data_IF_918448448109
#
_entry.id   IF_918448448109
#
_cell.length_a   1.000
_cell.length_b   1.000
_cell.length_c   1.000
_cell.angle_alpha   90.00
_cell.angle_beta   90.00
_cell.angle_gamma   90.00
#
_symmetry.space_group_name_H-M   'P 1'
#
loop_
_entity.id
_entity.type
_entity.pdbx_description
1 polymer ?
#
# COMPACT_ATOMS: atom_id res chain seq x y z
N UNK A 1 -17.81 -6.82 6.40
CA UNK A 1 -16.78 -6.74 4.76
C UNK A 1 -15.59 -6.19 5.48
N UNK A 2 -14.19 -6.63 4.79
CA UNK A 2 -12.93 -6.20 5.45
C UNK A 2 -12.32 -5.21 4.67
N UNK A 3 -13.37 -4.35 3.87
CA UNK A 3 -13.27 -2.96 3.58
C UNK A 3 -13.16 -1.91 4.37
N UNK A 4 -12.47 -0.84 4.47
CA UNK A 4 -13.00 0.24 5.08
C UNK A 4 -13.63 1.13 5.10
N UNK A 5 -14.24 1.12 4.00
CA UNK A 5 -14.60 2.59 2.84
C UNK A 5 -16.35 2.59 3.15
N UNK A 6 -16.75 1.15 3.26
CA UNK A 6 -18.68 0.81 3.37
C UNK A 6 -19.01 1.07 4.94
N UNK A 7 -17.96 1.46 6.14
CA UNK A 7 -18.29 1.52 7.61
C UNK A 7 -19.03 3.10 7.68
N UNK A 8 -19.95 3.50 8.62
CA UNK A 8 -19.43 4.97 9.02
C UNK A 8 -18.77 5.11 10.50
N UNK A 9 -18.65 6.32 10.82
CA UNK A 9 -17.67 6.75 11.85
C UNK A 9 -18.47 6.19 13.41
N UNK A 10 -19.43 5.44 13.14
CA UNK A 10 -19.75 5.12 14.70
C UNK A 10 -19.52 3.96 14.75
N UNK A 11 -19.41 2.89 13.32
CA UNK A 11 -19.29 1.47 13.27
C UNK A 11 -17.65 1.52 13.23
N UNK A 12 -16.91 2.36 13.17
CA UNK A 12 -15.31 2.00 12.92
C UNK A 12 -14.94 2.60 14.63
N UNK A 13 -15.70 3.45 15.41
CA UNK A 13 -15.88 3.41 16.73
C UNK A 13 -16.06 2.46 17.80
N UNK A 14 -17.44 1.85 17.34
CA UNK A 14 -17.53 0.96 17.80
C UNK A 14 -16.98 -0.71 17.79
N UNK A 15 -15.83 -0.98 16.97
CA UNK A 15 -15.22 -2.15 16.29
C UNK A 15 -13.97 -2.01 17.47
N UNK A 16 -13.70 -1.17 18.20
CA UNK A 16 -12.47 -1.40 18.91
C UNK A 16 -11.07 -1.16 18.13
N UNK A 17 -10.02 -0.80 18.57
CA UNK A 17 -8.78 -0.77 17.50
C UNK A 17 -8.64 -2.03 16.45
N UNK A 18 -8.20 -1.56 15.50
CA UNK A 18 -7.78 -2.74 14.52
C UNK A 18 -6.37 -2.82 14.00
N UNK A 19 -6.02 -3.61 13.16
CA UNK A 19 -4.62 -3.25 12.18
C UNK A 19 -5.27 -3.02 10.60
N UNK A 20 -5.07 -2.12 10.78
CA UNK A 20 -5.10 -1.26 9.38
C UNK A 20 -4.43 -1.69 8.21
N UNK A 21 -4.69 -3.01 7.18
CA UNK A 21 -4.11 -3.27 5.78
C UNK A 21 -4.07 -1.98 5.01
N UNK A 22 -3.20 -1.39 4.72
CA UNK A 22 -3.05 -0.79 3.38
C UNK A 22 -2.71 -0.65 2.64
N UNK A 23 -2.81 -0.91 1.12
CA UNK A 23 -2.99 -1.23 -0.35
C UNK A 23 -2.11 -0.47 -0.74
N UNK A 24 -0.92 -0.75 -1.51
CA UNK A 24 -0.01 0.25 -1.89
C UNK A 24 0.31 -0.48 -3.27
N UNK A 25 -0.47 -0.25 -4.37
CA UNK A 25 0.32 -0.59 -5.55
C UNK A 25 1.21 0.96 -6.02
N UNK A 26 0.96 0.90 -7.51
CA UNK A 26 1.33 2.51 -8.40
C UNK A 26 0.78 2.30 -9.87
N UNK A 27 0.37 3.12 -10.39
CA UNK A 27 -0.31 3.52 -11.72
C UNK A 27 1.18 3.14 -12.98
N UNK A 28 1.26 2.21 -13.73
CA UNK A 28 2.36 2.22 -14.45
C UNK A 28 2.19 0.95 -15.61
N UNK A 29 3.24 1.55 -16.77
CA UNK A 29 3.16 0.01 -17.27
C UNK A 29 3.55 -1.12 -17.13
N UNK A 30 2.89 -2.65 -17.51
CA UNK A 30 2.83 -3.77 -17.16
C UNK A 30 3.02 -4.69 -18.63
N UNK A 31 3.70 -3.58 -19.31
CA UNK A 31 3.78 -4.45 -21.05
C UNK A 31 2.72 -4.27 -21.97
N UNK A 32 2.64 -4.73 -22.92
CA UNK A 32 1.33 -4.62 -23.75
C UNK A 32 -0.22 -5.56 -23.27
N UNK A 33 0.00 -5.93 -22.32
CA UNK A 33 -0.94 -7.32 -22.21
C UNK A 33 -1.65 -6.92 -20.62
N UNK A 34 -1.09 -6.02 -19.61
CA UNK A 34 -2.08 -6.32 -18.36
C UNK A 34 -2.26 -4.56 -18.33
N UNK A 35 -3.37 -4.38 -17.30
CA UNK A 35 -3.58 -2.78 -17.52
C UNK A 35 -2.67 -2.57 -16.09
N UNK A 36 -2.85 -0.49 -16.47
CA UNK A 36 -1.85 0.26 -15.68
C UNK A 36 -2.13 0.42 -14.17
N UNK A 37 -3.00 -0.43 -13.89
CA UNK A 37 -3.34 -0.59 -12.14
C UNK A 37 -2.94 -2.39 -11.53
N UNK A 38 -2.20 -2.59 -12.03
CA UNK A 38 -1.67 -4.62 -11.80
C UNK A 38 -1.20 -4.61 -10.57
N UNK A 39 -0.23 -3.49 -9.93
CA UNK A 39 0.07 -3.56 -8.60
C UNK A 39 -1.27 -3.06 -7.62
N UNK A 40 -1.75 -2.31 -7.93
CA UNK A 40 -3.07 -1.92 -7.14
C UNK A 40 -3.88 -2.82 -7.11
N UNK A 41 -4.27 -3.56 -8.15
CA UNK A 41 -5.19 -4.97 -8.01
C UNK A 41 -4.51 -5.88 -7.33
N UNK A 42 -3.73 -6.49 -7.07
CA UNK A 42 -2.62 -7.35 -6.34
C UNK A 42 -2.50 -7.08 -4.87
N UNK A 43 -2.24 -5.90 -4.71
CA UNK A 43 -2.11 -5.09 -3.12
C UNK A 43 -3.53 -5.46 -2.65
N UNK A 44 -4.51 -4.86 -3.32
CA UNK A 44 -5.62 -4.89 -2.38
C UNK A 44 -6.16 -6.66 -2.42
N UNK A 45 -6.43 -7.04 -3.90
CA UNK A 45 -6.84 -8.57 -3.46
C UNK A 45 -5.76 -9.68 -2.64
N UNK A 46 -4.38 -9.34 -1.96
CA UNK A 46 -4.00 -10.04 -0.98
C UNK A 46 -4.10 -9.34 0.26
N UNK A 47 -4.43 -8.29 0.53
CA UNK A 47 -4.83 -7.25 2.04
C UNK A 47 -6.60 -7.82 2.17
N UNK A 48 -7.18 -8.36 1.20
CA UNK A 48 -8.53 -8.55 1.73
C UNK A 48 -8.50 -10.26 1.74
N UNK A 49 -7.19 -11.00 1.01
CA UNK A 49 -7.24 -12.44 1.24
C UNK A 49 -6.87 -12.26 3.06
N UNK A 50 -6.17 -11.42 3.21
CA UNK A 50 -4.93 -11.68 4.84
C UNK A 50 -6.66 -11.19 5.79
N UNK A 51 -7.52 -10.11 5.43
CA UNK A 51 -8.86 -9.75 6.39
C UNK A 51 -9.52 -10.73 6.18
N UNK A 52 -9.76 -11.80 5.44
CA UNK A 52 -10.98 -12.96 5.54
C UNK A 52 -10.13 -14.00 5.94
N UNK A 53 -8.61 -13.86 6.93
CA UNK A 53 -8.18 -15.00 7.40
C UNK A 53 -7.73 -14.89 8.74
N UNK A 54 -7.35 -13.23 9.46
CA UNK A 54 -6.81 -12.59 10.08
C UNK A 54 -7.99 -11.56 11.28
N UNK A 55 -7.79 -11.73 12.25
CA UNK A 55 -9.47 -11.37 13.12
C UNK A 55 -8.69 -9.95 13.47
N UNK A 56 -9.74 -8.83 13.70
CA UNK A 56 -9.22 -7.69 13.91
C UNK A 56 -8.49 -6.75 12.74
N UNK A 57 -8.49 -6.80 11.80
CA UNK A 57 -8.44 -6.11 10.90
C UNK A 57 -9.20 -5.28 9.63
N UNK A 58 -8.89 -4.92 9.18
CA UNK A 58 -9.58 -3.86 7.98
C UNK A 58 -8.75 -3.10 6.95
N UNK A 59 -9.09 -3.27 5.92
CA UNK A 59 -8.56 -2.94 4.41
C UNK A 59 -8.86 -1.65 3.94
N UNK A 60 -7.91 -0.49 4.61
CA UNK A 60 -7.64 0.61 3.92
C UNK A 60 -8.20 1.15 2.00
N UNK A 61 -8.46 2.22 1.82
CA UNK A 61 -8.32 2.45 0.89
C UNK A 61 -7.05 2.47 0.18
N UNK A 62 -6.71 2.20 -0.91
CA UNK A 62 -5.77 1.66 -1.76
C UNK A 62 -5.02 3.45 -2.11
N UNK A 63 -3.56 3.11 -2.12
CA UNK A 63 -2.91 4.32 -2.58
C UNK A 63 -2.33 4.26 -4.03
N UNK A 64 -2.82 4.29 -4.76
CA UNK A 64 -2.63 3.66 -6.39
C UNK A 64 -1.72 4.47 -7.42
N UNK A 65 -1.13 5.80 -6.84
CA UNK A 65 -0.90 6.79 -7.84
C UNK A 65 0.72 6.85 -6.51
N UNK A 66 1.75 6.20 -6.62
CA UNK A 66 3.00 6.06 -6.15
C UNK A 66 4.26 6.25 -6.39
N UNK A 67 5.28 6.04 -6.42
CA UNK A 67 6.96 6.07 -6.89
C UNK A 67 7.18 5.09 -7.45
N UNK A 68 6.75 5.35 -8.99
CA UNK A 68 7.14 4.79 -10.62
C UNK A 68 7.88 6.13 -11.18
N UNK A 69 9.06 6.48 -11.01
CA UNK A 69 9.63 7.08 -11.61
C UNK A 69 10.58 6.71 -12.91
N UNK A 70 10.56 5.68 -12.80
CA UNK A 70 11.62 4.60 -13.45
C UNK A 70 10.62 4.61 -14.75
N UNK A 71 8.95 4.28 -14.86
CA UNK A 71 8.53 4.15 -15.78
C UNK A 71 7.89 5.09 -16.28
N UNK A 72 8.37 6.59 -16.29
CA UNK A 72 7.94 8.04 -16.38
C UNK A 72 7.88 8.59 -18.33
N UNK A 73 8.61 7.04 -18.69
CA UNK A 73 9.03 7.22 -20.61
C UNK A 73 7.49 6.50 -20.80
N UNK A 74 6.49 6.01 -20.22
CA UNK A 74 5.60 5.03 -21.08
C UNK A 74 4.25 5.93 -20.81
N UNK A 75 3.85 5.65 -21.71
CA UNK A 75 2.29 6.41 -21.81
C UNK A 75 1.68 5.96 -20.05
N UNK A 76 0.68 7.12 -19.36
CA UNK A 76 -0.36 6.27 -18.77
C UNK A 76 0.45 6.10 -17.39
N UNK A 77 1.82 6.07 -17.14
CA UNK A 77 2.64 6.02 -15.88
C UNK A 77 1.92 7.64 -15.14
N UNK A 78 1.86 7.21 -14.26
CA UNK A 78 1.24 8.56 -12.76
C UNK A 78 2.38 8.45 -11.96
N UNK A 79 3.38 9.16 -11.25
CA UNK A 79 3.85 8.85 -10.14
C UNK A 79 4.14 9.92 -9.41
N UNK A 80 4.16 10.10 -7.89
CA UNK A 80 4.08 11.21 -7.00
C UNK A 80 5.68 11.46 -6.71
N UNK A 81 6.73 10.62 -6.77
CA UNK A 81 7.99 10.57 -6.62
C UNK A 81 8.25 9.76 -5.20
N UNK A 82 9.31 9.59 -4.97
CA UNK A 82 9.69 9.10 -3.65
C UNK A 82 9.62 9.90 -2.47
N UNK A 83 9.84 10.76 -2.45
CA UNK A 83 9.26 11.89 -1.53
C UNK A 83 8.22 12.64 -0.90
N UNK A 84 7.52 12.51 -1.49
CA UNK A 84 5.97 12.94 -1.53
C UNK A 84 5.69 11.53 -1.23
N UNK A 85 5.68 10.32 -1.48
CA UNK A 85 4.80 9.04 -0.93
C UNK A 85 5.70 8.76 0.36
N UNK A 86 6.65 9.29 0.62
CA UNK A 86 7.07 9.05 1.58
C UNK A 86 6.62 10.01 2.92
N UNK A 87 6.77 10.93 2.65
CA UNK A 87 5.34 11.94 3.36
C UNK A 87 4.07 11.62 3.76
N UNK A 88 3.30 11.14 2.28
CA UNK A 88 1.72 10.55 2.60
C UNK A 88 1.65 8.87 3.45
N UNK A 89 2.99 8.45 3.44
CA UNK A 89 3.09 7.11 4.15
C UNK A 89 3.32 7.72 5.67
N UNK A 90 3.94 8.81 6.14
CA UNK A 90 3.83 8.68 6.77
C UNK A 90 2.53 9.66 7.74
N UNK A 91 1.89 10.61 6.92
CA UNK A 91 0.68 11.05 7.21
C UNK A 91 -0.49 10.23 7.81
N UNK A 92 -0.28 9.01 6.59
CA UNK A 92 -1.35 7.97 7.03
C UNK A 92 -1.21 7.19 8.16
N UNK A 93 0.25 6.78 8.44
CA UNK A 93 0.39 6.51 9.43
C UNK A 93 -0.24 7.30 11.09
N UNK A 94 0.24 8.40 10.82
CA UNK A 94 0.04 9.53 11.86
C UNK A 94 -1.14 9.70 11.85
N UNK A 95 -2.34 9.75 11.34
CA UNK A 95 -3.72 9.82 11.29
C UNK A 95 -4.65 8.86 11.73
N UNK A 96 -4.08 7.45 11.65
CA UNK A 96 -4.55 6.20 12.10
C UNK A 96 -5.05 6.25 13.03
N UNK A 97 -4.71 6.76 14.07
CA UNK A 97 -5.12 7.65 15.51
C UNK A 97 -5.46 6.36 16.61
N UNK A 98 -6.25 6.16 17.29
CA UNK A 98 -6.90 5.18 18.37
C UNK A 98 -7.83 4.26 17.82
N UNK A 99 -8.23 4.41 16.73
CA UNK A 99 -9.26 3.49 15.93
C UNK A 99 -8.11 2.17 15.14
N UNK A 100 -6.89 2.35 14.97
CA UNK A 100 -6.16 1.77 14.07
C UNK A 100 -4.89 1.39 14.98
N UNK A 101 -4.53 0.14 15.69
CA UNK A 101 -3.35 -0.07 16.73
C UNK A 101 -2.13 0.05 15.85
N UNK A 102 -1.84 -0.54 14.44
CA UNK A 102 -0.97 -0.15 13.58
C UNK A 102 -1.19 -0.58 12.28
N UNK A 103 -0.76 -0.06 11.49
CA UNK A 103 -0.29 0.34 9.82
C UNK A 103 0.23 -1.15 9.31
N UNK A 104 -0.22 -1.72 8.54
CA UNK A 104 0.22 -2.78 7.52
C UNK A 104 0.35 -2.75 6.23
N UNK A 105 1.42 -1.96 5.18
CA UNK A 105 1.16 -1.71 4.13
C UNK A 105 1.60 -3.12 3.29
N UNK A 106 0.51 -3.14 2.49
CA UNK A 106 0.65 -4.26 1.80
C UNK A 106 1.22 -4.15 0.02
N UNK A 107 2.32 -4.16 0.20
CA UNK A 107 2.55 -3.24 -1.35
C UNK A 107 3.03 -4.33 -2.73
N UNK A 108 2.19 -3.80 -3.61
CA UNK A 108 2.35 -4.28 -4.91
C UNK A 108 3.70 -3.94 -5.91
N UNK A 109 4.11 -3.29 -5.78
CA UNK A 109 5.60 -1.94 -6.51
C UNK A 109 6.35 -1.95 -6.05
N UNK A 110 7.65 -2.01 -6.89
CA UNK A 110 9.15 -2.26 -6.01
C UNK A 110 9.45 -0.99 -5.95
N UNK A 111 9.52 0.15 -6.68
CA UNK A 111 9.53 1.49 -6.76
C UNK A 111 9.61 2.01 -5.31
N UNK A 112 8.65 1.97 -4.83
CA UNK A 112 8.14 2.16 -3.44
C UNK A 112 9.31 1.97 -2.32
N UNK A 113 9.90 1.02 -2.70
CA UNK A 113 11.30 0.30 -1.39
C UNK A 113 11.58 1.59 -0.80
N UNK A 114 12.11 2.95 -1.44
CA UNK A 114 12.75 3.51 -0.75
C UNK A 114 12.11 4.97 0.00
N UNK A 115 10.62 4.69 -0.53
CA UNK A 115 10.05 5.68 0.71
C UNK A 115 9.11 4.88 1.77
N UNK A 116 8.80 3.77 1.83
CA UNK A 116 8.68 2.97 2.29
C UNK A 116 9.94 2.65 3.90
N UNK A 117 11.17 2.97 3.23
CA UNK A 117 12.11 2.60 3.64
C UNK A 117 12.30 4.02 5.11
N UNK A 118 12.38 5.01 4.40
CA UNK A 118 12.13 6.20 5.33
C UNK A 118 10.55 6.54 5.46
N UNK A 119 9.76 6.05 5.66
CA UNK A 119 8.44 6.36 6.11
C UNK A 119 8.74 5.46 7.29
N UNK A 120 9.12 4.34 7.20
CA UNK A 120 9.43 2.81 8.19
C UNK A 120 10.42 3.56 9.74
N UNK A 121 11.52 4.19 8.98
CA UNK A 121 12.27 5.27 9.88
C UNK A 121 12.04 5.96 11.03
N UNK A 122 10.75 6.62 10.15
CA UNK A 122 9.75 8.39 10.52
C UNK A 122 8.86 7.29 11.82
N UNK A 123 8.58 6.57 11.01
CA UNK A 123 7.36 6.35 12.49
C UNK A 123 7.69 5.85 13.74
N UNK A 124 8.96 4.52 13.07
CA UNK A 124 9.71 4.38 14.22
C UNK A 124 10.26 5.04 15.30
N UNK A 125 10.71 5.85 14.80
CA UNK A 125 11.45 7.12 15.70
C UNK A 125 10.18 8.10 16.16
N UNK A 126 8.72 7.62 15.91
CA UNK A 126 7.74 8.65 16.45
C UNK A 126 7.49 7.37 17.63
N UNK A 127 7.48 6.30 17.85
CA UNK A 127 7.00 5.30 18.15
C UNK A 127 5.58 4.26 17.88
N UNK A 128 5.49 4.55 16.51
CA UNK A 128 4.28 4.71 15.16
C UNK A 128 4.91 3.26 15.51
N UNK A 129 3.51 2.02 15.26
CA UNK A 129 3.09 0.70 14.55
C UNK A 129 3.14 0.84 13.30
N UNK A 130 4.12 0.91 12.10
CA UNK A 130 4.23 0.14 11.23
C UNK A 130 5.09 -0.77 10.41
N UNK A 131 3.90 -2.25 9.93
CA UNK A 131 4.52 -2.74 9.00
C UNK A 131 4.85 -3.11 8.01
N UNK A 132 5.48 -3.24 7.18
CA UNK A 132 5.49 -3.92 5.79
C UNK A 132 5.99 -5.02 4.55
N UNK A 133 5.11 -5.46 4.39
CA UNK A 133 4.88 -6.71 3.59
C UNK A 133 4.96 -6.40 1.85
N UNK A 134 5.60 -6.83 1.26
CA UNK A 134 5.59 -6.90 0.02
C UNK A 134 5.69 -7.98 -0.81
N UNK A 135 4.58 -8.01 -1.90
CA UNK A 135 4.63 -9.33 -3.36
C UNK A 135 6.02 -9.70 -3.51
N UNK A 136 5.83 -10.96 -3.01
CA UNK A 136 7.09 -11.10 -3.81
C UNK A 136 6.56 -12.60 -4.38
N UNK A 137 7.02 -13.39 -5.49
CA UNK A 137 7.08 -14.45 -6.45
C UNK A 137 8.30 -14.55 -6.19
N UNK A 138 8.73 -16.18 -5.68
CA UNK A 138 9.83 -16.98 -5.66
C UNK A 138 10.35 -17.37 -6.99
N UNK A 139 11.49 -16.71 -7.64
CA UNK A 139 11.92 -17.54 -8.88
C UNK A 139 11.44 -16.90 -9.95
N UNK A 140 10.58 -15.79 -10.10
CA UNK A 140 10.47 -14.49 -11.26
C UNK A 140 10.56 -13.68 -10.73
N UNK A 141 10.84 -13.41 -12.01
CA UNK A 141 10.77 -11.20 -12.06
C UNK A 141 9.10 -10.52 -12.26
N UNK A 142 8.92 -10.13 -11.09
CA UNK A 142 7.97 -9.58 -10.66
C UNK A 142 7.87 -7.81 -11.63
N UNK A 143 8.95 -7.43 -12.36
CA UNK A 143 8.87 -6.46 -13.50
C UNK A 143 7.34 -6.12 -13.74
N UNK A 144 7.60 -5.28 -13.92
CA UNK A 144 6.44 -4.76 -15.23
C UNK A 144 7.07 -4.75 -16.63
N UNK A 145 6.86 -5.69 -17.60
CA UNK A 145 7.13 -5.61 -18.71
C UNK A 145 9.20 -6.33 -19.48
N UNK A 146 9.31 -5.94 -19.91
CA UNK A 146 10.70 -6.30 -20.39
C UNK A 146 11.46 -5.35 -19.64
N UNK A 147 12.75 -6.19 -18.60
CA UNK A 147 13.66 -5.09 -18.60
C UNK A 147 14.79 -4.88 -19.78
N UNK A 148 14.65 -3.69 -19.56
CA UNK A 148 15.87 -3.08 -20.96
C UNK A 148 17.07 -3.75 -21.29
#
# INVERSE_FOLDING_TARGET
MADLGPHTSPDVAAAGPRTLLLPLGATEQHGPHLPLDTDTRLAVAVARGVAARVADTVVGPPVAIAASGEHRGFAGTLSIGTKVLTDVLVEIVRSAGPEFDRVVVVNGHGGNAYALRAASRVCEAEGRRLGVWSIRLPGADAHAGRTE
#
